data_IF_485757992845
#
_entry.id   IF_485757992845
#
_cell.length_a   1.000
_cell.length_b   1.000
_cell.length_c   1.000
_cell.angle_alpha   90.00
_cell.angle_beta   90.00
_cell.angle_gamma   90.00
#
_symmetry.space_group_name_H-M   'P 1'
#
loop_
_entity.id
_entity.type
_entity.pdbx_description
1 polymer ?
#
# COMPACT_ATOMS: atom_id res chain seq x y z
N UNK A 1 7.29 31.00 -32.90
CA UNK A 1 7.47 30.09 -31.17
C UNK A 1 6.37 28.85 -31.93
N UNK A 2 7.39 27.97 -32.11
CA UNK A 2 6.53 26.98 -32.40
C UNK A 2 5.94 26.08 -30.90
N UNK A 3 4.65 26.15 -31.09
CA UNK A 3 4.02 25.44 -29.62
C UNK A 3 4.26 23.96 -29.97
N UNK A 4 5.12 23.33 -29.02
CA UNK A 4 5.17 22.17 -28.89
C UNK A 4 4.09 22.14 -28.48
N UNK A 5 3.41 20.32 -29.13
CA UNK A 5 2.25 20.07 -28.82
C UNK A 5 2.73 19.01 -27.90
N UNK A 6 2.55 19.35 -26.28
CA UNK A 6 2.93 18.13 -25.43
C UNK A 6 2.01 16.89 -26.33
N UNK A 7 2.34 16.09 -26.32
CA UNK A 7 2.57 14.45 -26.81
C UNK A 7 1.10 13.76 -25.46
N UNK A 8 0.12 13.38 -25.72
CA UNK A 8 -0.84 12.77 -25.05
C UNK A 8 -1.11 11.76 -25.38
N UNK A 9 -1.88 10.78 -24.27
CA UNK A 9 -1.84 9.12 -24.71
C UNK A 9 -3.61 9.10 -23.91
N UNK A 10 -3.98 8.52 -25.32
CA UNK A 10 -5.57 8.17 -25.41
C UNK A 10 -5.70 6.94 -24.69
N UNK A 11 -7.25 6.58 -23.56
CA UNK A 11 -7.44 5.70 -22.93
C UNK A 11 -8.71 5.45 -23.20
N UNK A 12 -8.97 4.17 -22.84
CA UNK A 12 -11.08 3.96 -23.49
C UNK A 12 -11.72 3.33 -22.43
N UNK A 13 -12.11 4.15 -21.82
CA UNK A 13 -13.22 3.86 -20.67
C UNK A 13 -14.70 3.33 -21.26
N UNK A 14 -15.10 2.68 -20.45
CA UNK A 14 -16.95 2.40 -20.75
C UNK A 14 -17.61 3.41 -21.03
N UNK A 15 -18.30 3.10 -22.23
CA UNK A 15 -19.37 4.26 -22.64
C UNK A 15 -19.92 4.20 -21.62
N UNK A 16 -20.89 5.09 -21.72
CA UNK A 16 -22.39 5.74 -20.41
C UNK A 16 -22.14 5.57 -19.48
N UNK A 17 -21.35 4.56 -18.25
CA UNK A 17 -20.90 5.20 -17.25
C UNK A 17 -19.69 4.77 -16.31
N UNK A 18 -19.36 6.67 -16.03
CA UNK A 18 -18.26 6.55 -15.29
C UNK A 18 -17.47 5.07 -14.01
N UNK A 19 -16.29 5.15 -14.35
CA UNK A 19 -15.88 3.68 -13.36
C UNK A 19 -15.40 4.69 -11.97
N UNK A 20 -15.50 6.02 -12.17
CA UNK A 20 -14.80 7.16 -10.92
C UNK A 20 -14.38 8.19 -10.99
N UNK A 21 -13.39 8.37 -10.59
CA UNK A 21 -12.94 10.22 -10.63
C UNK A 21 -11.05 9.71 -11.90
N UNK A 22 -10.72 10.41 -12.52
CA UNK A 22 -9.53 10.51 -12.96
C UNK A 22 -8.76 12.15 -12.55
N UNK A 23 -7.57 11.13 -12.07
CA UNK A 23 -6.60 12.70 -11.82
C UNK A 23 -4.96 12.01 -12.40
N UNK A 24 -4.33 13.40 -12.79
CA UNK A 24 -2.90 13.27 -13.10
C UNK A 24 -1.88 13.29 -12.22
N UNK A 25 -1.07 12.40 -12.13
CA UNK A 25 -0.47 12.25 -10.95
C UNK A 25 0.65 13.49 -11.33
N UNK A 26 1.75 14.55 -10.97
CA UNK A 26 2.76 15.26 -11.85
C UNK A 26 3.94 14.87 -10.83
N UNK A 27 4.62 15.63 -10.51
CA UNK A 27 6.08 15.83 -10.21
C UNK A 27 5.85 16.07 -8.54
N UNK A 28 6.38 15.27 -7.81
CA UNK A 28 6.28 15.01 -6.21
C UNK A 28 4.71 14.70 -6.06
N UNK A 29 3.98 14.07 -7.07
CA UNK A 29 2.77 13.22 -6.52
C UNK A 29 1.60 13.71 -6.07
N UNK A 30 1.68 14.92 -6.53
CA UNK A 30 0.78 16.11 -6.49
C UNK A 30 -0.25 15.63 -7.85
N UNK A 31 -2.05 15.20 -7.21
CA UNK A 31 -2.49 14.94 -8.17
C UNK A 31 -3.81 15.53 -8.54
N UNK A 32 -3.88 16.31 -9.53
CA UNK A 32 -5.00 17.31 -10.09
C UNK A 32 -6.11 16.61 -11.37
N UNK A 33 -7.32 16.85 -10.70
CA UNK A 33 -8.76 16.14 -11.38
C UNK A 33 -8.63 16.93 -12.91
N UNK A 34 -8.81 15.31 -13.31
CA UNK A 34 -8.49 15.04 -14.72
C UNK A 34 -9.91 16.27 -15.58
N UNK A 35 -11.01 14.04 -15.41
CA UNK A 35 -12.29 13.79 -15.80
C UNK A 35 -12.76 12.56 -14.64
N UNK A 36 -13.77 11.78 -15.26
CA UNK A 36 -14.74 11.09 -15.29
C UNK A 36 -14.23 9.81 -15.97
N UNK A 37 -13.97 8.73 -15.07
CA UNK A 37 -13.41 7.82 -15.92
C UNK A 37 -14.76 7.22 -17.10
N UNK A 38 -15.18 7.58 -18.19
CA UNK A 38 -16.33 7.40 -18.77
C UNK A 38 -15.30 7.62 -20.46
N UNK A 39 -15.43 6.44 -21.69
CA UNK A 39 -15.01 6.79 -22.89
C UNK A 39 -14.00 7.24 -23.24
N UNK A 40 -13.73 7.83 -24.08
CA UNK A 40 -12.29 8.23 -24.41
C UNK A 40 -11.50 9.56 -23.71
N UNK A 41 -10.51 9.29 -22.63
CA UNK A 41 -10.19 10.36 -22.13
C UNK A 41 -8.64 10.49 -22.84
N UNK A 42 -8.46 11.39 -22.77
CA UNK A 42 -7.04 11.95 -23.62
C UNK A 42 -6.23 12.77 -22.10
N UNK A 43 -4.99 11.78 -21.93
CA UNK A 43 -3.99 11.98 -20.76
C UNK A 43 -2.88 12.42 -21.43
N UNK A 44 -2.18 13.62 -20.54
CA UNK A 44 -0.67 14.18 -21.00
C UNK A 44 0.09 13.18 -21.08
N UNK A 45 0.77 13.19 -21.93
CA UNK A 45 2.14 12.12 -22.06
C UNK A 45 2.91 11.79 -20.84
N UNK A 46 3.40 12.96 -20.27
CA UNK A 46 4.55 13.09 -19.15
C UNK A 46 3.37 12.67 -18.08
N UNK A 47 2.59 12.46 -18.03
CA UNK A 47 1.76 12.11 -16.75
C UNK A 47 1.24 10.91 -16.42
N UNK A 48 1.45 10.27 -15.23
CA UNK A 48 0.90 9.36 -14.57
C UNK A 48 -0.86 9.51 -14.52
N UNK A 49 -1.46 8.33 -14.77
CA UNK A 49 -3.16 8.14 -14.31
C UNK A 49 -3.35 7.83 -13.02
N UNK A 50 -4.38 8.27 -12.65
CA UNK A 50 -4.42 7.77 -11.42
C UNK A 50 -6.01 7.48 -11.49
N UNK A 51 -7.29 6.10 -11.32
CA UNK A 51 -8.32 5.90 -10.93
C UNK A 51 -8.65 6.06 -9.44
N UNK A 52 -9.44 7.01 -8.87
CA UNK A 52 -10.50 6.73 -7.86
C UNK A 52 -11.60 6.04 -8.12
N UNK A 53 -12.00 4.90 -7.87
CA UNK A 53 -12.51 3.69 -7.90
C UNK A 53 -14.29 4.64 -7.14
N UNK A 54 -15.40 4.91 -7.97
CA UNK A 54 -16.53 5.10 -7.50
C UNK A 54 -17.42 4.05 -7.33
N UNK A 55 -17.65 3.52 -6.96
CA UNK A 55 -18.65 1.96 -7.19
C UNK A 55 -20.37 1.99 -7.10
N UNK A 56 -21.00 1.13 -8.27
CA UNK A 56 -22.22 0.92 -7.83
C UNK A 56 -21.89 -0.36 -7.57
N UNK A 57 -23.02 -1.19 -6.66
CA UNK A 57 -22.63 -2.59 -6.80
C UNK A 57 -22.93 -3.92 -7.19
N UNK A 58 -23.19 -3.32 -8.09
CA UNK A 58 -24.29 -4.22 -10.08
C UNK A 58 -22.89 -4.70 -10.80
N UNK A 59 -21.54 -3.77 -10.52
CA UNK A 59 -21.03 -4.12 -11.75
C UNK A 59 -19.47 -4.77 -12.05
N UNK A 60 -19.12 -4.77 -10.84
CA UNK A 60 -17.69 -5.44 -9.99
C UNK A 60 -16.64 -4.89 -10.79
N UNK A 61 -15.58 -5.41 -10.86
CA UNK A 61 -14.49 -4.73 -11.92
C UNK A 61 -14.27 -5.69 -12.90
N UNK A 62 -15.22 -5.85 -14.14
CA UNK A 62 -15.17 -6.65 -15.00
C UNK A 62 -14.72 -5.19 -15.71
N UNK A 63 -15.44 -4.12 -15.95
CA UNK A 63 -14.77 -3.35 -17.10
C UNK A 63 -13.61 -2.78 -17.01
N UNK A 64 -12.15 -3.40 -16.06
CA UNK A 64 -11.41 -2.69 -15.87
C UNK A 64 -10.63 -3.87 -16.82
N UNK A 65 -11.16 -4.94 -17.21
CA UNK A 65 -10.13 -5.36 -18.14
C UNK A 65 -10.15 -5.02 -19.76
N UNK A 66 -10.88 -3.78 -20.37
CA UNK A 66 -10.77 -3.45 -21.94
C UNK A 66 -9.41 -2.41 -21.49
N UNK A 67 -9.09 -2.29 -20.11
CA UNK A 67 -7.65 -1.33 -20.19
C UNK A 67 -6.58 -2.10 -20.43
N UNK A 68 -5.98 -1.47 -21.10
CA UNK A 68 -4.13 -2.01 -21.06
C UNK A 68 -3.16 -1.53 -19.89
N UNK A 69 -2.21 -3.15 -19.70
CA UNK A 69 -1.37 -3.39 -18.25
C UNK A 69 -1.07 -2.16 -18.03
N UNK A 70 -0.74 -1.30 -18.57
CA UNK A 70 0.56 0.03 -18.85
C UNK A 70 -1.18 1.69 -18.63
N UNK A 71 -2.29 1.27 -18.57
CA UNK A 71 -2.56 2.86 -18.57
C UNK A 71 -3.14 3.41 -17.27
N UNK A 72 -2.78 2.59 -16.16
CA UNK A 72 -3.12 3.47 -15.00
C UNK A 72 -1.94 3.00 -13.97
N UNK A 73 -1.22 3.92 -12.98
CA UNK A 73 -0.40 3.87 -12.42
C UNK A 73 -0.63 4.02 -10.96
N UNK A 74 -2.25 4.56 -10.93
CA UNK A 74 -2.84 4.25 -9.26
C UNK A 74 -4.32 3.60 -9.43
N UNK A 75 -4.62 3.45 -8.74
CA UNK A 75 -5.73 3.02 -8.47
C UNK A 75 -6.36 2.77 -6.71
N UNK A 76 -7.79 3.29 -6.18
CA UNK A 76 -8.29 3.35 -5.07
C UNK A 76 -9.36 2.96 -5.02
N UNK A 77 -9.56 1.81 -4.22
CA UNK A 77 -10.98 1.24 -3.87
C UNK A 77 -11.74 1.98 -2.98
N UNK A 78 -11.11 2.56 -1.60
CA UNK A 78 -12.02 3.20 -0.68
C UNK A 78 -12.85 2.74 -0.13
N UNK A 79 -13.33 2.21 0.28
CA UNK A 79 -14.63 1.66 1.06
C UNK A 79 -15.74 0.96 -0.27
N UNK A 80 -14.80 0.34 -1.07
CA UNK A 80 -16.02 -0.30 -2.31
C UNK A 80 -16.30 -1.69 -1.53
N UNK A 81 -16.92 -2.67 -2.20
CA UNK A 81 -17.22 -4.21 -1.82
C UNK A 81 -16.25 -4.59 -2.65
N UNK A 82 -15.44 -4.57 -2.85
CA UNK A 82 -14.09 -5.17 -3.77
C UNK A 82 -14.07 -6.83 -3.26
N UNK A 83 -13.99 -8.13 -3.39
CA UNK A 83 -14.08 -8.91 -3.26
C UNK A 83 -12.91 -9.48 -3.57
N UNK A 84 -12.65 -11.19 -3.13
CA UNK A 84 -11.39 -11.48 -3.54
C UNK A 84 -11.47 -12.13 -5.31
N UNK A 85 -12.96 -12.42 -6.07
CA UNK A 85 -12.62 -12.96 -6.79
C UNK A 85 -12.93 -11.82 -8.08
N UNK A 86 -13.31 -10.06 -7.46
CA UNK A 86 -13.13 -9.48 -8.57
C UNK A 86 -11.83 -8.37 -8.80
N UNK A 87 -11.09 -9.11 -7.06
CA UNK A 87 -9.51 -8.41 -7.48
C UNK A 87 -8.55 -9.29 -8.65
N UNK A 88 -8.96 -10.64 -8.91
CA UNK A 88 -8.14 -11.69 -10.14
C UNK A 88 -8.23 -10.34 -11.31
N UNK A 89 -9.30 -9.00 -11.57
CA UNK A 89 -9.25 -8.28 -12.80
C UNK A 89 -7.95 -7.51 -12.21
N UNK A 90 -7.52 -7.26 -11.74
CA UNK A 90 -6.49 -6.07 -11.77
C UNK A 90 -5.00 -6.82 -12.10
N UNK A 91 -4.50 -7.95 -11.81
CA UNK A 91 -3.34 -8.74 -11.78
C UNK A 91 -2.72 -9.00 -13.39
N UNK A 92 -3.61 -8.01 -14.64
CA UNK A 92 -2.93 -8.03 -15.41
C UNK A 92 -2.52 -6.11 -15.89
N UNK A 93 -2.91 -5.38 -15.06
CA UNK A 93 -3.01 -4.02 -14.78
C UNK A 93 -1.33 -4.05 -14.42
N UNK A 94 -0.19 -4.52 -14.95
CA UNK A 94 1.26 -4.54 -14.25
C UNK A 94 1.84 -2.91 -14.74
N UNK A 95 1.41 -2.40 -14.85
CA UNK A 95 1.95 -0.48 -14.86
C UNK A 95 1.50 0.18 -13.19
N UNK A 96 0.63 -0.22 -12.68
CA UNK A 96 0.66 -0.02 -11.45
C UNK A 96 1.66 0.03 -10.38
N UNK A 97 2.06 1.23 -9.97
CA UNK A 97 2.86 1.45 -8.92
C UNK A 97 2.37 1.69 -7.15
N UNK A 98 0.30 2.38 -7.60
CA UNK A 98 0.41 1.97 -6.46
C UNK A 98 -1.48 1.56 -6.45
N UNK A 99 -1.55 0.70 -5.44
CA UNK A 99 -3.04 0.51 -4.98
C UNK A 99 -3.35 1.01 -3.63
N UNK A 100 -4.57 0.64 -3.61
CA UNK A 100 -5.61 1.20 -2.27
C UNK A 100 -6.36 0.26 -2.81
N UNK A 101 -6.91 -0.59 -1.48
CA UNK A 101 -7.94 -1.68 -1.54
C UNK A 101 -8.34 -1.52 0.17
N UNK A 102 -7.95 -0.56 0.37
CA UNK A 102 -8.06 -0.45 2.03
C UNK A 102 -10.10 -0.32 1.99
N UNK A 103 -10.60 -0.94 3.56
CA UNK A 103 -11.55 -1.07 3.66
C UNK A 103 -12.56 -1.55 3.09
N UNK A 104 -12.23 -2.94 2.17
CA UNK A 104 -12.77 -4.09 1.03
C UNK A 104 -12.99 -5.05 1.89
N UNK A 105 -13.29 -5.94 0.88
CA UNK A 105 -13.95 -7.34 1.80
C UNK A 105 -12.92 -8.45 1.87
N UNK A 106 -11.41 -8.12 0.56
CA UNK A 106 -10.35 -8.80 0.15
C UNK A 106 -10.16 -9.68 1.37
N UNK A 107 -9.50 -10.85 1.13
CA UNK A 107 -9.22 -11.66 1.91
C UNK A 107 -7.80 -12.43 1.31
N UNK A 108 -6.85 -13.43 1.99
CA UNK A 108 -5.73 -14.06 1.98
C UNK A 108 -5.75 -14.68 0.24
N UNK A 109 -6.54 -15.34 -0.41
CA UNK A 109 -7.26 -15.66 -1.53
C UNK A 109 -7.20 -14.75 -2.61
N UNK A 110 -7.86 -13.24 -2.75
CA UNK A 110 -7.61 -12.25 -3.17
C UNK A 110 -6.26 -11.35 -3.79
N UNK A 111 -5.88 -11.49 -2.72
CA UNK A 111 -4.20 -10.73 -2.26
C UNK A 111 -3.43 -11.67 -3.36
N UNK A 112 -3.22 -12.89 -3.52
CA UNK A 112 -2.50 -13.51 -4.63
C UNK A 112 -2.57 -13.76 -6.22
N UNK A 113 -3.65 -12.69 -6.59
CA UNK A 113 -3.92 -11.99 -7.67
C UNK A 113 -2.39 -11.17 -7.61
N UNK A 114 -2.30 -10.22 -6.87
CA UNK A 114 -1.26 -9.39 -6.98
C UNK A 114 0.06 -9.34 -7.12
N UNK A 115 0.51 -10.57 -6.99
CA UNK A 115 1.76 -10.99 -6.76
C UNK A 115 2.55 -10.95 -8.52
N UNK A 116 1.80 -10.55 -9.35
CA UNK A 116 1.87 -10.42 -10.99
C UNK A 116 2.56 -8.78 -11.14
N UNK A 117 2.32 -8.27 -9.85
CA UNK A 117 2.46 -6.74 -10.04
C UNK A 117 3.80 -6.13 -9.29
N UNK A 118 4.75 -6.48 -10.47
CA UNK A 118 6.00 -6.31 -9.96
C UNK A 118 6.34 -4.92 -9.56
N UNK A 119 6.04 -4.11 -10.27
CA UNK A 119 6.33 -2.75 -10.35
C UNK A 119 5.44 -1.89 -9.14
N UNK A 120 4.64 -2.70 -8.44
CA UNK A 120 3.94 -2.12 -7.25
C UNK A 120 4.92 -1.64 -6.28
N UNK A 121 4.44 0.02 -5.76
CA UNK A 121 5.55 0.62 -4.57
C UNK A 121 5.01 1.27 -3.76
N UNK A 122 3.51 1.25 -3.28
CA UNK A 122 2.79 1.34 -2.43
C UNK A 122 1.14 0.88 -2.27
N UNK A 123 1.29 0.29 -1.24
CA UNK A 123 0.32 -0.60 -0.94
C UNK A 123 -0.76 -0.82 0.13
N UNK A 124 -1.80 -0.16 -0.04
CA UNK A 124 -2.48 -0.41 0.94
C UNK A 124 -3.86 -1.47 1.24
N UNK A 125 -3.51 -2.07 2.56
CA UNK A 125 -4.74 -3.00 2.93
C UNK A 125 -5.69 -3.06 4.07
N UNK A 126 -5.68 -1.59 4.56
CA UNK A 126 -5.71 -1.31 5.99
C UNK A 126 -7.39 -1.65 5.90
N UNK A 127 -7.58 -2.70 6.91
CA UNK A 127 -9.26 -2.96 7.15
C UNK A 127 -9.91 -4.01 6.24
N UNK A 128 -8.69 -4.92 5.66
CA UNK A 128 -9.39 -5.66 4.53
C UNK A 128 -9.07 -7.24 5.58
N UNK A 129 -10.11 -8.34 5.37
CA UNK A 129 -10.02 -9.72 5.55
C UNK A 129 -8.28 -10.57 5.81
N UNK A 130 -7.21 -9.62 5.13
CA UNK A 130 -6.22 -10.48 5.48
C UNK A 130 -5.37 -11.19 6.67
N UNK A 131 -5.33 -11.97 6.82
CA UNK A 131 -3.98 -12.46 7.66
C UNK A 131 -2.74 -12.69 6.90
N UNK A 132 -1.99 -13.56 8.54
CA UNK A 132 -0.58 -14.14 8.23
C UNK A 132 -0.54 -15.34 6.88
N UNK A 133 -1.87 -15.89 6.25
CA UNK A 133 -1.71 -17.05 5.02
C UNK A 133 -1.58 -15.97 3.98
N UNK A 134 -2.25 -14.72 3.98
CA UNK A 134 -2.02 -14.17 2.71
C UNK A 134 -0.35 -13.27 2.24
N UNK A 135 0.29 -12.98 3.87
CA UNK A 135 1.41 -12.63 3.40
C UNK A 135 2.08 -12.95 2.54
N UNK A 136 2.58 -14.59 2.19
CA UNK A 136 3.41 -14.85 1.31
C UNK A 136 3.07 -14.53 0.06
N UNK A 137 1.90 -14.06 -0.54
CA UNK A 137 2.11 -13.27 -1.93
C UNK A 137 2.41 -12.01 -1.98
N UNK A 138 2.88 -10.98 -1.17
CA UNK A 138 3.39 -10.36 -1.12
C UNK A 138 5.26 -10.29 -1.28
N UNK A 139 5.65 -12.14 -0.64
CA UNK A 139 6.98 -11.77 -0.80
C UNK A 139 7.82 -11.38 -2.03
N UNK A 140 7.23 -11.56 -3.27
CA UNK A 140 7.62 -11.25 -4.61
C UNK A 140 7.89 -10.12 -4.94
N UNK A 141 6.86 -8.71 -4.43
CA UNK A 141 6.33 -7.38 -4.78
C UNK A 141 8.60 -6.55 -4.73
N UNK A 142 9.02 -6.90 -4.90
CA UNK A 142 10.24 -6.57 -4.28
C UNK A 142 10.73 -4.90 -4.88
N UNK A 143 9.69 -4.42 -5.85
CA UNK A 143 9.33 -2.64 -5.59
C UNK A 143 8.93 -1.98 -4.36
N UNK A 144 8.27 -2.88 -3.31
CA UNK A 144 7.79 -2.31 -2.58
C UNK A 144 8.26 -1.59 -2.19
N UNK A 145 7.91 -0.16 -1.67
CA UNK A 145 9.01 0.86 -0.61
C UNK A 145 7.53 0.92 0.29
N UNK A 146 6.02 1.35 0.53
CA UNK A 146 5.65 1.16 1.50
C UNK A 146 4.35 0.06 1.46
N UNK A 147 3.96 -0.44 2.30
CA UNK A 147 3.12 -1.60 2.88
C UNK A 147 2.24 -0.43 4.21
N UNK A 148 0.92 -0.85 3.76
CA UNK A 148 0.16 0.02 4.99
C UNK A 148 -0.91 -1.64 5.27
N UNK A 149 -0.90 -2.21 6.45
CA UNK A 149 -1.32 -3.22 6.74
C UNK A 149 -2.33 -2.80 8.12
N UNK A 150 -2.93 -1.83 8.39
CA UNK A 150 -3.96 -1.32 9.91
C UNK A 150 -5.02 -2.03 9.86
N UNK A 151 -5.39 -2.63 11.15
CA UNK A 151 -6.24 -3.47 11.18
C UNK A 151 -6.37 -4.64 10.21
N UNK A 152 -5.87 -5.45 10.26
CA UNK A 152 -5.60 -6.72 9.43
C UNK A 152 -5.87 -7.42 10.45
N UNK A 153 -6.13 -8.51 10.43
CA UNK A 153 -5.59 -9.80 10.98
C UNK A 153 -4.13 -10.19 10.87
N UNK A 154 -3.04 -9.57 10.68
CA UNK A 154 -1.61 -9.71 10.50
C UNK A 154 -1.12 -10.19 12.10
N UNK A 155 -0.12 -11.08 12.40
CA UNK A 155 0.41 -11.27 13.33
C UNK A 155 1.80 -11.27 13.18
N UNK A 156 2.73 -12.27 14.23
CA UNK A 156 3.78 -12.83 14.17
C UNK A 156 4.16 -13.59 12.94
N UNK A 157 3.73 -14.41 12.47
CA UNK A 157 3.82 -15.37 11.64
C UNK A 157 3.89 -14.62 9.88
N UNK A 158 3.10 -13.83 9.78
CA UNK A 158 2.78 -13.05 8.14
C UNK A 158 4.13 -12.31 8.24
N UNK A 159 4.87 -11.61 8.86
CA UNK A 159 6.11 -10.65 9.11
C UNK A 159 6.97 -11.46 8.23
N UNK A 160 7.00 -12.44 8.74
CA UNK A 160 8.07 -13.99 7.97
C UNK A 160 8.30 -13.66 6.87
N UNK A 161 7.15 -13.33 6.07
CA UNK A 161 7.16 -13.08 4.37
C UNK A 161 7.70 -11.83 4.29
N UNK A 162 7.36 -10.82 5.16
CA UNK A 162 7.93 -9.77 4.79
C UNK A 162 9.75 -9.06 4.49
N UNK A 163 10.57 -9.10 5.45
CA UNK A 163 11.07 -9.39 5.27
C UNK A 163 12.13 -9.57 3.66
N UNK A 164 11.60 -10.52 2.76
CA UNK A 164 12.09 -10.31 1.43
C UNK A 164 11.64 -9.00 0.88
N UNK A 165 11.11 -8.16 1.32
CA UNK A 165 10.99 -6.41 0.38
C UNK A 165 12.07 -5.76 1.22
N UNK A 166 13.07 -5.97 0.17
CA UNK A 166 14.44 -5.18 0.38
C UNK A 166 14.20 -3.59 0.39
N UNK A 167 13.51 -3.52 -0.37
CA UNK A 167 12.97 -1.98 -0.95
C UNK A 167 11.96 -1.16 -0.12
N UNK A 168 11.38 -1.44 0.93
CA UNK A 168 10.01 -1.24 1.82
C UNK A 168 11.13 -0.24 2.81
N UNK A 169 10.36 0.82 2.53
CA UNK A 169 10.86 2.27 3.82
C UNK A 169 9.68 2.51 4.70
N UNK A 170 8.65 2.06 4.10
CA UNK A 170 7.11 2.50 5.32
C UNK A 170 6.66 0.79 5.35
N UNK A 171 6.67 0.72 6.68
CA UNK A 171 5.42 -0.46 7.30
C UNK A 171 4.62 0.24 8.12
N UNK A 172 3.48 -0.09 7.98
CA UNK A 172 2.34 0.31 9.12
C UNK A 172 1.81 -1.12 9.28
N UNK A 173 1.64 -1.59 10.58
CA UNK A 173 1.38 -2.38 11.62
C UNK A 173 -0.20 -2.38 12.37
N UNK A 174 -0.03 -0.63 12.42
CA UNK A 174 -1.41 -0.55 13.78
C UNK A 174 -2.35 -1.14 13.71
N UNK A 175 -3.39 -1.71 15.31
CA UNK A 175 -4.41 -2.20 15.27
C UNK A 175 -4.04 -3.67 15.10
N UNK A 176 -2.68 -4.18 14.53
CA UNK A 176 -2.89 -5.67 13.97
C UNK A 176 -2.38 -6.71 15.41
N UNK A 177 -2.25 -7.82 14.75
CA UNK A 177 -2.26 -9.03 15.98
C UNK A 177 -0.75 -8.96 16.36
N UNK A 178 0.46 -7.92 15.77
CA UNK A 178 1.48 -8.32 16.27
C UNK A 178 2.39 -7.51 17.53
N UNK A 179 3.27 -8.94 18.29
CA UNK A 179 3.76 -8.94 19.34
C UNK A 179 5.05 -8.76 18.93
N UNK A 180 5.89 -8.70 20.29
CA UNK A 180 7.30 -8.58 20.65
C UNK A 180 8.34 -9.52 19.67
N UNK A 181 7.72 -10.97 19.57
CA UNK A 181 7.99 -12.06 18.80
C UNK A 181 7.70 -11.33 17.35
N UNK A 182 6.90 -10.98 16.60
CA UNK A 182 7.27 -10.65 15.15
C UNK A 182 8.61 -8.94 14.85
N UNK A 183 8.07 -8.40 15.92
CA UNK A 183 9.13 -7.72 15.89
C UNK A 183 11.04 -8.42 15.91
N UNK A 184 11.11 -9.32 16.70
CA UNK A 184 12.09 -9.94 16.40
C UNK A 184 12.76 -10.15 14.67
N UNK A 185 12.04 -10.18 14.05
CA UNK A 185 12.19 -10.42 12.42
C UNK A 185 12.55 -9.22 11.78
N UNK A 186 11.26 -8.17 12.20
CA UNK A 186 11.98 -6.70 11.56
C UNK A 186 13.15 -6.56 11.49
N UNK A 187 13.93 -6.81 12.42
CA UNK A 187 15.63 -6.45 12.50
C UNK A 187 16.38 -6.20 11.11
N UNK A 188 16.08 -7.28 10.13
CA UNK A 188 16.27 -7.62 9.06
C UNK A 188 16.05 -6.54 7.58
N UNK A 189 14.92 -5.90 8.10
CA UNK A 189 14.83 -4.69 7.53
C UNK A 189 15.34 -3.37 7.49
N UNK A 190 16.62 -3.42 6.48
CA UNK A 190 17.65 -2.20 7.16
C UNK A 190 17.01 -1.23 6.74
N UNK A 191 16.32 -0.69 5.62
CA UNK A 191 15.63 0.15 4.59
C UNK A 191 14.57 0.65 5.59
N UNK A 192 14.04 -0.22 6.29
CA UNK A 192 12.88 0.90 6.81
C UNK A 192 13.10 2.09 7.81
N UNK A 193 12.47 2.85 7.56
CA UNK A 193 12.03 4.45 7.47
C UNK A 193 11.19 5.05 8.55
N UNK A 194 10.27 4.02 8.37
CA UNK A 194 9.18 4.38 8.90
C UNK A 194 8.25 3.52 9.40
N UNK A 195 7.97 3.22 10.74
CA UNK A 195 7.06 1.96 11.20
C UNK A 195 6.24 2.60 12.32
N UNK A 196 5.29 2.24 12.00
CA UNK A 196 3.98 2.28 12.84
C UNK A 196 3.44 1.18 13.70
N UNK A 197 3.08 1.41 14.96
CA UNK A 197 2.93 0.71 15.56
C UNK A 197 1.77 0.56 16.66
N UNK A 198 0.50 1.46 16.15
CA UNK A 198 0.18 2.20 17.22
C UNK A 198 -0.93 1.03 17.80
N UNK A 199 -1.63 1.15 18.73
CA UNK A 199 -2.42 -0.10 19.36
C UNK A 199 -2.09 -1.41 19.39
N UNK A 200 -1.59 -1.41 19.59
CA UNK A 200 -0.32 -3.12 19.45
C UNK A 200 -0.13 -3.49 20.68
N UNK A 201 0.17 -4.69 21.48
CA UNK A 201 0.75 -5.10 22.41
C UNK A 201 2.20 -5.27 22.64
N UNK A 202 2.50 -4.18 21.95
CA UNK A 202 4.45 -4.48 22.18
C UNK A 202 4.50 -3.50 23.58
N UNK A 203 5.83 -4.24 23.92
CA UNK A 203 6.35 -3.10 24.89
C UNK A 203 7.75 -3.13 25.22
N UNK A 204 8.33 -2.89 26.36
CA UNK A 204 9.78 -2.16 26.18
C UNK A 204 10.83 -3.80 25.80
N UNK A 205 10.33 -4.91 25.35
CA UNK A 205 10.99 -6.21 25.18
C UNK A 205 10.61 -6.07 23.65
N UNK A 206 10.01 -5.35 23.09
CA UNK A 206 9.68 -5.48 21.48
C UNK A 206 11.08 -4.09 20.86
N UNK A 207 11.05 -3.44 21.73
CA UNK A 207 11.51 -2.22 21.61
C UNK A 207 13.29 -2.75 21.23
N UNK A 208 13.88 -3.82 22.01
CA UNK A 208 15.42 -3.98 21.66
C UNK A 208 15.48 -4.51 20.00
N UNK A 209 14.56 -5.05 19.84
CA UNK A 209 14.52 -5.61 18.18
C UNK A 209 14.42 -3.91 16.92
N UNK A 210 13.59 -3.08 17.67
CA UNK A 210 13.18 -2.32 16.86
C UNK A 210 14.54 -1.12 16.99
N UNK A 211 15.69 -1.16 17.93
CA UNK A 211 16.78 -0.52 18.05
C UNK A 211 17.75 -1.09 16.96
N UNK A 212 17.14 -2.23 16.32
CA UNK A 212 18.18 -2.55 15.87
C UNK A 212 17.73 -2.16 14.17
N UNK A 213 16.78 -1.31 13.95
CA UNK A 213 16.59 -0.57 12.86
C UNK A 213 17.16 0.55 12.72
N UNK A 214 18.39 0.62 12.14
CA UNK A 214 19.65 2.07 11.93
C UNK A 214 19.04 2.93 10.94
N UNK A 215 17.98 2.71 10.33
CA UNK A 215 17.59 3.47 9.32
C UNK A 215 16.41 4.37 10.12
N UNK A 216 16.28 4.46 11.02
CA UNK A 216 14.59 4.20 11.33
C UNK A 216 14.41 5.75 11.80
N UNK A 217 13.68 6.65 10.73
CA UNK A 217 13.12 7.47 11.13
C UNK A 217 11.96 8.36 11.96
N UNK A 218 10.72 7.24 11.72
CA UNK A 218 9.55 8.04 12.51
C UNK A 218 9.40 6.54 12.88
N UNK A 219 8.79 6.69 14.22
CA UNK A 219 8.38 5.48 14.97
C UNK A 219 7.01 5.66 15.57
N UNK A 220 5.70 4.93 15.47
CA UNK A 220 4.43 5.15 16.26
C UNK A 220 4.60 4.17 17.31
N UNK A 221 4.25 5.22 18.46
CA UNK A 221 3.83 3.99 19.46
C UNK A 221 2.80 4.31 20.01
N UNK A 222 1.62 4.82 19.89
CA UNK A 222 0.62 5.39 20.80
C UNK A 222 -0.14 4.27 21.31
N UNK A 223 -0.85 4.01 22.04
CA UNK A 223 -1.30 3.08 22.99
C UNK A 223 -1.19 1.61 22.46
N UNK A 224 0.46 1.77 23.52
CA UNK A 224 1.26 0.54 23.42
C UNK A 224 1.14 0.08 24.21
N UNK A 225 2.25 -1.24 24.84
CA UNK A 225 2.42 -0.95 26.31
C UNK A 225 3.87 -0.57 26.36
N UNK A 226 4.41 0.31 26.05
CA UNK A 226 5.92 1.03 25.56
C UNK A 226 5.88 1.57 27.02
N UNK A 227 6.76 1.38 28.01
CA UNK A 227 7.13 2.80 28.86
C UNK A 227 8.08 3.51 28.55
N UNK A 228 8.07 4.95 29.90
CA UNK A 228 9.37 5.71 29.42
C UNK A 228 10.24 5.58 29.48
N UNK A 229 10.63 4.76 30.43
CA UNK A 229 11.93 4.22 30.58
C UNK A 229 12.03 3.11 29.62
N UNK A 230 11.62 2.50 28.70
CA UNK A 230 11.34 1.73 27.62
C UNK A 230 12.12 2.82 26.37
N UNK A 231 11.48 3.60 26.03
CA UNK A 231 11.93 4.81 25.35
C UNK A 231 13.36 5.42 25.33
N UNK A 232 13.22 6.08 27.08
CA UNK A 232 14.70 6.12 27.12
C UNK A 232 15.88 5.64 26.70
N UNK A 233 15.93 3.92 27.02
CA UNK A 233 16.77 3.24 26.28
C UNK A 233 16.96 3.33 24.82
N UNK A 234 15.18 2.77 24.39
CA UNK A 234 15.40 3.19 23.16
C UNK A 234 16.23 4.49 21.66
N UNK A 235 15.97 5.75 22.62
CA UNK A 235 16.78 6.71 22.24
C UNK A 235 18.30 6.75 22.22
N UNK A 236 19.05 5.66 22.86
CA UNK A 236 20.26 5.78 23.02
C UNK A 236 20.72 5.56 21.62
N UNK A 237 19.64 4.30 20.95
CA UNK A 237 20.30 3.49 19.67
C UNK A 237 19.75 4.35 18.76
N UNK A 238 18.54 5.10 18.87
CA UNK A 238 18.00 5.73 17.34
C UNK A 238 17.79 7.36 17.91
N UNK A 239 18.81 8.04 18.25
CA UNK A 239 18.90 9.39 18.54
C UNK A 239 18.26 10.19 17.08
N UNK A 240 17.98 9.83 16.28
CA UNK A 240 17.78 10.66 14.80
C UNK A 240 16.16 10.42 14.63
N UNK A 241 15.57 9.26 15.34
CA UNK A 241 14.30 8.82 15.23
C UNK A 241 13.48 9.32 15.85
N UNK A 242 12.42 10.05 15.06
CA UNK A 242 11.20 10.70 15.48
C UNK A 242 10.41 9.80 16.07
N UNK A 243 10.13 9.93 17.57
CA UNK A 243 9.07 8.87 18.23
C UNK A 243 7.49 9.39 18.25
N UNK A 244 7.02 9.17 18.10
CA UNK A 244 5.66 10.11 17.95
C UNK A 244 4.19 8.92 19.13
N UNK A 245 3.69 9.28 19.62
CA UNK A 245 2.85 9.11 21.23
C UNK A 245 1.43 9.09 21.47
#
# INVERSE_FOLDING_TARGET
MVTLKQSSKKISFPDGRSLGELYTIGEGGRTDFLCDATGAVSVPGDKNLALYYSFDPSDGLGPLTNLKPTDLHSISFLGSDVNDDELAHLGRLTGLAELDISCTAVGDAGISHLACLDGLSRLNLSSTKISDLGMVHLAGLSALEELVLDDTRVGDEGIKHLVALKSLKTLSLSFTQITNRGLSRLKEMKTLERLRLNCTSIDDVGLTHVARLSSLKELWLRSTKVTYPGLVELTKWLYDCEIIR
#
